data_IF_607295547477
#
_entry.id   IF_607295547477
#
_cell.length_a   1.000
_cell.length_b   1.000
_cell.length_c   1.000
_cell.angle_alpha   90.00
_cell.angle_beta   90.00
_cell.angle_gamma   90.00
#
_symmetry.space_group_name_H-M   'P 1'
#
loop_
_entity.id
_entity.type
_entity.pdbx_description
1 polymer ?
#
# COMPACT_ATOMS: atom_id res chain seq x y z
N UNK A 1 -3.26 -1.31 6.35
CA UNK A 1 -3.94 -1.98 5.11
C UNK A 1 -5.48 -2.66 5.68
N UNK A 2 -5.55 -3.61 6.47
CA UNK A 2 -6.52 -4.61 6.26
C UNK A 2 -7.44 -3.24 7.29
N UNK A 3 -7.16 -2.94 8.49
CA UNK A 3 -8.37 -1.84 9.02
C UNK A 3 -8.92 -0.93 7.76
N UNK A 4 -7.81 -0.40 7.01
CA UNK A 4 -8.52 0.41 5.83
C UNK A 4 -8.83 0.09 4.88
N UNK A 5 -8.76 -1.79 4.12
CA UNK A 5 -9.83 -2.27 3.28
C UNK A 5 -11.35 -2.02 4.10
N UNK A 6 -11.10 -3.21 5.50
CA UNK A 6 -12.72 -3.14 5.79
C UNK A 6 -13.43 -1.77 6.08
N UNK A 7 -12.69 -0.72 6.53
CA UNK A 7 -13.40 0.65 6.86
C UNK A 7 -13.95 1.01 5.08
N UNK A 8 -13.14 0.98 4.05
CA UNK A 8 -13.37 1.69 3.06
C UNK A 8 -14.44 0.52 2.24
N UNK A 9 -14.38 -0.62 2.52
CA UNK A 9 -16.10 -1.51 2.21
C UNK A 9 -16.61 -1.20 2.83
N UNK A 10 -16.95 -1.26 4.43
CA UNK A 10 -17.86 -0.29 5.30
C UNK A 10 -18.41 0.62 5.12
N UNK A 11 -17.86 1.78 4.57
CA UNK A 11 -18.23 3.00 4.10
C UNK A 11 -18.71 2.68 3.06
N UNK A 12 -18.37 2.14 1.88
CA UNK A 12 -18.83 1.96 0.59
C UNK A 12 -20.55 1.48 0.71
N UNK A 13 -20.25 0.18 1.61
CA UNK A 13 -21.96 -0.19 1.78
C UNK A 13 -23.05 0.46 2.10
N UNK A 14 -22.56 1.36 3.16
CA UNK A 14 -23.22 2.34 4.03
C UNK A 14 -24.12 3.55 3.45
N UNK A 15 -23.14 4.06 2.54
CA UNK A 15 -23.35 5.19 2.09
C UNK A 15 -23.38 4.91 0.32
N UNK A 16 -23.62 3.91 -0.40
CA UNK A 16 -23.75 3.96 -1.79
C UNK A 16 -25.15 4.88 -2.38
N UNK A 17 -25.61 4.19 -1.20
CA UNK A 17 -27.18 4.82 -1.86
C UNK A 17 -27.28 6.18 -1.70
N UNK A 18 -26.72 7.17 -0.92
CA UNK A 18 -26.65 8.49 -0.82
C UNK A 18 -25.71 9.20 -1.22
N UNK A 19 -24.29 8.44 -1.26
CA UNK A 19 -23.67 9.47 -1.78
C UNK A 19 -23.24 8.92 -3.43
N UNK A 20 -23.66 8.21 -3.77
CA UNK A 20 -23.23 7.66 -5.02
C UNK A 20 -22.27 7.65 -5.64
N UNK A 21 -22.32 7.88 -6.95
CA UNK A 21 -20.76 7.72 -7.37
C UNK A 21 -19.65 8.02 -6.47
N UNK A 22 -19.61 9.24 -5.79
CA UNK A 22 -18.61 9.31 -4.94
C UNK A 22 -18.24 8.72 -3.95
N UNK A 23 -18.90 7.60 -3.83
CA UNK A 23 -18.89 6.93 -2.14
C UNK A 23 -17.26 5.84 -2.26
N UNK A 24 -17.09 5.28 -3.75
CA UNK A 24 -15.60 5.16 -3.57
C UNK A 24 -14.31 5.84 -3.03
N UNK A 25 -14.51 7.06 -3.81
CA UNK A 25 -14.18 8.17 -3.28
C UNK A 25 -13.64 8.65 -2.06
N UNK A 26 -14.97 8.84 -1.64
CA UNK A 26 -15.13 9.26 0.53
C UNK A 26 -14.21 8.33 1.13
N UNK A 27 -15.01 6.76 0.48
CA UNK A 27 -14.00 5.74 1.19
C UNK A 27 -12.90 5.34 1.67
N UNK A 28 -11.70 6.40 0.70
CA UNK A 28 -10.47 6.34 0.77
C UNK A 28 -9.83 7.15 1.77
N UNK A 29 -10.55 8.47 2.06
CA UNK A 29 -10.60 9.06 3.03
C UNK A 29 -10.70 8.74 4.49
N UNK A 30 -11.83 7.79 4.54
CA UNK A 30 -11.81 7.37 5.94
C UNK A 30 -11.03 6.06 6.26
N UNK A 31 -10.76 5.32 5.25
CA UNK A 31 -9.40 4.26 4.95
C UNK A 31 -8.29 5.14 5.09
N UNK A 32 -7.79 6.45 5.26
CA UNK A 32 -7.12 7.11 5.32
C UNK A 32 -6.80 7.37 6.65
N UNK A 33 -7.74 7.76 7.08
CA UNK A 33 -7.65 8.45 8.70
C UNK A 33 -7.68 7.01 9.62
N UNK A 34 -8.48 6.31 9.65
CA UNK A 34 -8.24 5.13 10.35
C UNK A 34 -6.85 4.61 10.34
N UNK A 35 -6.28 4.37 8.93
CA UNK A 35 -4.91 3.58 9.09
C UNK A 35 -4.15 5.23 9.79
N UNK A 36 -3.85 6.12 9.91
CA UNK A 36 -3.58 7.09 11.02
C UNK A 36 -3.87 6.72 11.92
N UNK A 37 -5.29 6.26 12.31
CA UNK A 37 -5.06 6.25 13.93
C UNK A 37 -4.57 4.95 14.54
N UNK A 38 -4.46 3.75 12.96
CA UNK A 38 -3.86 2.21 13.77
C UNK A 38 -2.25 2.50 14.21
N UNK A 39 -2.09 3.74 12.70
CA UNK A 39 -0.26 4.02 12.99
C UNK A 39 0.03 5.11 14.00
N UNK A 40 -1.00 5.59 14.42
CA UNK A 40 -0.34 6.58 15.82
C UNK A 40 -0.58 5.78 16.91
N UNK A 41 -1.05 4.47 17.29
CA UNK A 41 -0.60 3.60 18.46
C UNK A 41 0.50 2.77 17.57
N UNK A 42 1.31 2.13 16.91
CA UNK A 42 3.07 1.92 16.88
C UNK A 42 3.78 3.52 17.18
N UNK A 43 3.20 5.06 16.57
CA UNK A 43 4.12 5.46 16.78
C UNK A 43 3.68 6.14 18.20
N UNK A 44 3.15 6.30 19.00
CA UNK A 44 3.05 6.65 20.46
C UNK A 44 4.00 5.22 20.81
N UNK A 45 3.16 3.91 20.95
CA UNK A 45 4.67 2.94 21.66
C UNK A 45 6.02 2.98 21.21
N UNK A 46 6.60 3.23 20.03
CA UNK A 46 7.74 3.13 19.63
C UNK A 46 8.67 4.49 19.75
N UNK A 47 7.87 5.27 19.60
CA UNK A 47 8.54 6.56 19.56
C UNK A 47 8.29 7.79 20.72
N UNK A 48 7.54 7.53 21.76
CA UNK A 48 7.12 7.84 22.90
C UNK A 48 7.89 6.67 24.05
N UNK A 49 6.93 5.85 24.33
CA UNK A 49 7.29 4.65 24.86
C UNK A 49 8.78 3.80 25.02
N UNK A 50 9.00 4.22 23.50
CA UNK A 50 10.26 4.08 23.31
C UNK A 50 10.20 2.02 23.04
N UNK A 51 9.73 1.06 23.11
CA UNK A 51 8.92 0.10 22.78
C UNK A 51 9.50 -0.35 21.04
N UNK A 52 10.14 -1.45 21.27
CA UNK A 52 10.78 -2.19 20.37
C UNK A 52 9.79 -2.33 19.40
N UNK A 53 10.29 -2.01 18.32
CA UNK A 53 9.15 -1.51 16.72
C UNK A 53 8.99 -2.86 15.87
N UNK A 54 10.00 -4.46 16.62
CA UNK A 54 8.91 -4.98 15.69
C UNK A 54 7.78 -5.62 16.74
N UNK A 55 8.48 -5.62 17.84
CA UNK A 55 7.04 -6.45 19.05
C UNK A 55 5.77 -5.37 18.98
N UNK A 56 5.89 -4.05 18.42
CA UNK A 56 4.80 -3.41 18.25
C UNK A 56 4.06 -3.29 17.49
N UNK A 57 4.86 -3.84 15.83
CA UNK A 57 4.07 -4.02 14.65
C UNK A 57 3.70 -5.76 14.40
N UNK A 58 4.27 -5.89 15.04
CA UNK A 58 3.40 -7.73 15.30
C UNK A 58 2.39 -7.58 16.36
N UNK A 59 2.33 -7.17 17.05
CA UNK A 59 0.89 -7.03 17.95
C UNK A 59 0.16 -6.54 17.08
N UNK A 60 -0.14 -4.90 16.42
CA UNK A 60 -0.85 -4.86 15.34
C UNK A 60 -1.34 -5.19 14.53
N UNK A 61 -0.21 -6.22 13.64
CA UNK A 61 -0.39 -7.13 12.44
C UNK A 61 -1.42 -8.26 12.78
N UNK A 62 -1.78 -8.76 14.36
CA UNK A 62 -2.11 -9.69 14.87
C UNK A 62 -3.64 -8.79 15.50
N UNK A 63 -3.69 -7.44 15.66
CA UNK A 63 -5.09 -7.10 16.25
C UNK A 63 -5.59 -6.57 15.08
N UNK A 64 -4.83 -6.28 14.10
CA UNK A 64 -5.71 -5.46 12.87
C UNK A 64 -6.60 -6.36 12.49
N UNK A 65 -6.54 -7.66 11.30
CA UNK A 65 -6.86 -8.56 11.51
C UNK A 65 -7.96 -9.08 12.84
N UNK A 66 -7.54 -9.61 14.00
CA UNK A 66 -8.47 -9.81 14.52
C UNK A 66 -9.87 -8.75 15.23
N UNK A 67 -9.90 -7.94 14.89
CA UNK A 67 -10.30 -6.60 15.43
C UNK A 67 -11.49 -6.80 13.90
N UNK A 68 -10.94 -6.53 13.39
CA UNK A 68 -11.84 -6.29 11.60
C UNK A 68 -12.93 -7.41 11.90
N UNK A 69 -12.22 -8.78 12.02
CA UNK A 69 -13.17 -9.97 11.93
C UNK A 69 -14.06 -9.59 12.97
N UNK A 70 -13.92 -9.12 14.21
CA UNK A 70 -15.01 -9.48 14.84
C UNK A 70 -15.86 -8.26 14.41
N UNK A 71 -15.29 -6.65 13.91
CA UNK A 71 -16.71 -5.57 13.57
C UNK A 71 -17.14 -6.42 12.59
N UNK A 72 -16.82 -7.42 11.41
CA UNK A 72 -17.49 -7.98 9.79
C UNK A 72 -18.91 -8.86 11.21
N UNK A 73 -18.30 -9.59 11.57
CA UNK A 73 -19.41 -10.79 12.18
C UNK A 73 -20.48 -10.12 12.96
N UNK A 74 -19.72 -8.50 14.18
CA UNK A 74 -20.98 -8.36 14.81
C UNK A 74 -22.13 -7.35 13.99
N UNK A 75 -21.46 -6.88 12.78
CA UNK A 75 -22.45 -5.90 11.99
C UNK A 75 -23.07 -6.87 11.32
N UNK A 76 -22.39 -7.62 10.53
CA UNK A 76 -23.28 -8.87 9.35
C UNK A 76 -23.22 -10.14 9.78
N UNK A 77 -23.43 -10.55 10.98
CA UNK A 77 -23.40 -12.05 11.34
C UNK A 77 -22.63 -12.98 10.41
N UNK A 78 -21.83 -12.64 9.56
CA UNK A 78 -21.36 -13.83 8.48
C UNK A 78 -19.99 -13.61 8.60
N UNK A 79 -18.56 -14.11 8.00
CA UNK A 79 -17.40 -14.17 7.82
C UNK A 79 -16.80 -12.82 6.72
N UNK A 80 -17.78 -12.35 5.64
CA UNK A 80 -17.65 -11.60 4.94
C UNK A 80 -18.43 -10.84 4.95
N UNK A 81 -18.05 -9.56 4.60
CA UNK A 81 -18.89 -8.49 3.89
C UNK A 81 -20.00 -8.88 3.06
N UNK A 82 -20.87 -7.97 2.46
CA UNK A 82 -21.57 -8.10 1.40
C UNK A 82 -20.93 -7.41 0.50
N UNK A 83 -21.05 -7.92 -0.72
CA UNK A 83 -20.77 -7.01 -2.07
C UNK A 83 -20.75 -5.58 -2.36
N UNK A 84 -19.68 -5.16 -2.73
CA UNK A 84 -20.08 -3.49 -3.13
C UNK A 84 -20.59 -3.46 -4.65
N UNK A 85 -21.41 -3.00 -4.88
CA UNK A 85 -21.98 -2.77 -6.03
C UNK A 85 -21.22 -1.23 -6.90
N UNK A 86 -20.80 -0.76 -6.15
CA UNK A 86 -19.73 0.88 -6.60
C UNK A 86 -18.56 0.83 -6.64
N UNK A 87 -17.95 0.31 -7.30
CA UNK A 87 -15.93 0.37 -7.43
C UNK A 87 -15.77 2.06 -8.02
N UNK A 88 -14.52 1.90 -8.06
CA UNK A 88 -13.65 3.16 -8.98
C UNK A 88 -14.41 2.74 -10.60
N UNK A 89 -14.70 3.20 -11.25
CA UNK A 89 -15.27 3.98 -12.43
C UNK A 89 -13.84 3.15 -13.46
N UNK A 90 -14.45 2.77 -14.67
CA UNK A 90 -13.60 1.93 -15.64
C UNK A 90 -13.67 3.71 -16.89
N UNK A 91 -12.48 4.23 -16.49
CA UNK A 91 -12.11 5.50 -18.13
C UNK A 91 -11.84 5.03 -18.92
N UNK A 92 -12.27 5.69 -20.39
CA UNK A 92 -11.26 5.58 -21.55
C UNK A 92 -10.98 6.78 -21.85
N UNK A 93 -9.79 7.00 -22.17
CA UNK A 93 -9.57 8.52 -21.90
C UNK A 93 -9.46 8.78 -23.70
N UNK A 94 -9.84 10.32 -23.61
CA UNK A 94 -10.31 10.44 -25.30
C UNK A 94 -8.95 10.39 -25.86
N UNK A 95 -9.09 10.55 -27.35
CA UNK A 95 -7.54 10.19 -27.74
C UNK A 95 -6.84 9.72 -27.66
N UNK A 96 -6.09 9.14 -26.66
CA UNK A 96 -5.22 8.51 -26.41
C UNK A 96 -5.80 6.82 -26.38
N UNK A 97 -7.13 6.75 -26.42
CA UNK A 97 -7.83 5.35 -26.66
C UNK A 97 -7.78 4.52 -27.67
N UNK A 98 -7.31 5.95 -29.42
CA UNK A 98 -7.54 5.74 -30.14
C UNK A 98 -5.70 5.22 -30.95
N UNK A 99 -5.29 5.37 -30.10
CA UNK A 99 -3.87 4.59 -30.59
C UNK A 99 -3.89 3.15 -30.85
N UNK A 100 -3.28 2.71 -31.99
CA UNK A 100 -3.09 1.20 -32.45
C UNK A 100 -2.01 0.77 -31.82
N UNK A 101 -2.70 -0.73 -30.90
CA UNK A 101 -2.20 -1.56 -29.89
C UNK A 101 -2.06 -0.72 -28.29
N UNK A 102 -1.50 0.17 -28.32
CA UNK A 102 -1.15 1.28 -26.87
C UNK A 102 -2.62 1.83 -25.81
N UNK A 103 -3.36 2.05 -27.16
CA UNK A 103 -4.42 2.80 -26.53
C UNK A 103 -5.41 1.40 -26.03
N UNK A 104 -5.44 0.32 -26.61
CA UNK A 104 -5.98 -1.01 -26.10
C UNK A 104 -5.78 -1.23 -24.97
N UNK A 105 -4.57 -1.05 -24.83
CA UNK A 105 -3.15 -1.87 -23.44
C UNK A 105 -3.55 -0.82 -22.32
N UNK A 106 -3.31 0.39 -22.44
CA UNK A 106 -3.16 1.38 -21.08
C UNK A 106 -4.21 2.37 -21.33
N UNK A 107 -4.98 2.36 -22.47
CA UNK A 107 -5.85 3.70 -22.04
C UNK A 107 -7.38 2.89 -22.13
N UNK A 108 -8.08 2.29 -22.60
CA UNK A 108 -9.20 1.72 -22.56
C UNK A 108 -9.34 1.10 -21.22
N UNK A 109 -10.96 1.10 -20.70
CA UNK A 109 -11.17 0.18 -19.94
C UNK A 109 -10.03 0.51 -18.68
N UNK A 110 -9.53 1.59 -18.17
CA UNK A 110 -8.27 1.51 -17.02
C UNK A 110 -9.06 2.14 -15.72
N UNK A 111 -9.02 1.74 -14.57
CA UNK A 111 -8.96 2.64 -13.43
C UNK A 111 -8.26 3.64 -13.73
N UNK A 112 -8.82 4.94 -13.00
CA UNK A 112 -8.35 6.20 -12.94
C UNK A 112 -7.76 5.96 -11.50
N UNK A 113 -7.93 5.13 -10.60
CA UNK A 113 -6.54 5.13 -9.44
C UNK A 113 -5.37 4.70 -10.29
N UNK A 114 -5.45 3.43 -10.94
CA UNK A 114 -3.87 3.09 -11.12
C UNK A 114 -2.98 4.24 -11.64
N UNK A 115 -3.18 5.32 -12.32
CA UNK A 115 -2.68 6.56 -12.57
C UNK A 115 -2.65 8.00 -11.83
N UNK A 116 -3.71 7.48 -10.89
CA UNK A 116 -3.33 8.60 -9.69
C UNK A 116 -2.31 8.13 -9.08
N UNK A 117 -2.25 6.52 -8.65
CA UNK A 117 -0.70 5.80 -7.95
C UNK A 117 0.23 6.37 -8.57
N UNK A 118 0.40 6.12 -10.24
CA UNK A 118 1.45 6.82 -10.75
C UNK A 118 2.04 8.21 -10.31
N UNK A 119 0.71 8.99 -10.44
CA UNK A 119 0.77 10.22 -10.40
C UNK A 119 1.58 10.73 -8.59
N UNK A 120 1.02 9.93 -7.86
CA UNK A 120 1.38 9.75 -6.53
C UNK A 120 2.68 9.68 -6.10
N UNK A 121 2.78 8.94 -7.09
CA UNK A 121 4.64 8.31 -6.50
C UNK A 121 5.19 8.96 -7.26
N UNK A 122 5.43 10.14 -8.35
CA UNK A 122 6.46 10.90 -8.28
C UNK A 122 6.01 12.56 -7.91
N UNK A 123 4.52 12.72 -6.91
CA UNK A 123 4.97 13.64 -6.23
C UNK A 123 5.38 13.39 -4.85
N UNK A 124 5.61 12.00 -4.27
CA UNK A 124 6.42 11.87 -3.37
C UNK A 124 7.67 11.38 -3.71
N UNK A 125 7.85 11.37 -4.30
CA UNK A 125 9.34 11.43 -5.13
C UNK A 125 9.72 13.07 -4.99
N UNK A 126 9.11 13.89 -5.82
CA UNK A 126 9.53 15.36 -5.61
C UNK A 126 9.76 16.07 -4.02
N UNK A 127 8.08 15.34 -3.20
CA UNK A 127 8.59 16.08 -1.76
C UNK A 127 9.70 15.16 -1.11
N UNK A 128 10.00 14.07 -0.96
CA UNK A 128 11.26 13.00 -0.85
C UNK A 128 12.33 13.84 -1.13
N UNK A 129 12.56 14.20 -2.20
CA UNK A 129 14.05 14.68 -2.99
C UNK A 129 14.01 16.09 -2.96
N UNK A 130 13.13 16.85 -3.00
CA UNK A 130 12.95 18.52 -3.93
C UNK A 130 12.32 19.27 -2.64
N UNK A 131 12.14 18.62 -1.79
CA UNK A 131 11.73 19.81 -0.72
C UNK A 131 12.18 19.34 0.83
N UNK A 132 11.89 21.01 1.54
CA UNK A 132 12.56 20.98 2.96
C UNK A 132 12.20 19.99 3.66
N UNK A 133 10.74 19.39 3.30
CA UNK A 133 10.05 18.74 4.67
C UNK A 133 11.01 17.22 4.08
N UNK A 134 11.13 16.52 3.03
CA UNK A 134 11.92 15.25 2.42
C UNK A 134 13.17 15.55 2.96
N UNK A 135 14.29 16.80 2.96
CA UNK A 135 15.06 16.59 3.18
C UNK A 135 15.60 16.05 4.48
N UNK A 136 14.67 17.31 5.61
CA UNK A 136 14.58 16.75 6.91
C UNK A 136 14.15 15.19 7.51
N UNK A 137 13.09 14.47 6.83
CA UNK A 137 12.91 13.24 7.36
C UNK A 137 14.24 12.12 6.83
N UNK A 138 14.37 12.62 6.02
CA UNK A 138 15.93 11.76 5.61
C UNK A 138 16.77 11.66 5.97
N UNK A 139 16.89 12.76 6.53
CA UNK A 139 18.39 13.00 7.69
C UNK A 139 18.24 12.46 9.35
N UNK A 140 16.76 12.54 9.70
CA UNK A 140 15.96 12.34 10.54
C UNK A 140 16.39 10.05 10.42
N UNK A 141 15.66 9.87 9.34
CA UNK A 141 16.09 8.49 8.90
C UNK A 141 17.93 8.24 9.08
N UNK A 142 18.37 9.29 8.60
CA UNK A 142 20.14 8.78 8.45
C UNK A 142 20.61 8.57 9.62
N UNK A 143 20.67 10.07 10.10
CA UNK A 143 21.21 10.42 11.46
C UNK A 143 20.37 11.23 12.43
N UNK A 144 19.59 10.53 13.22
CA UNK A 144 18.71 11.34 13.87
C UNK A 144 19.39 12.17 14.80
N UNK A 145 20.52 12.08 15.68
CA UNK A 145 21.82 13.07 16.40
C UNK A 145 21.82 14.00 15.83
N UNK A 146 22.09 13.79 14.81
CA UNK A 146 22.93 15.28 13.97
C UNK A 146 21.75 16.05 13.69
N UNK A 147 20.72 15.29 12.91
CA UNK A 147 19.17 15.93 12.80
C UNK A 147 19.22 17.33 14.09
N UNK A 148 18.67 16.92 15.25
CA UNK A 148 18.61 17.27 16.27
C UNK A 148 19.71 18.35 16.58
N UNK A 149 20.79 18.18 16.47
CA UNK A 149 21.91 19.14 16.59
C UNK A 149 21.72 20.64 15.64
N UNK A 150 21.15 20.08 14.69
CA UNK A 150 20.99 21.04 13.62
C UNK A 150 19.24 21.95 13.65
N UNK A 151 18.64 21.59 14.93
CA UNK A 151 17.43 22.49 15.51
C UNK A 151 16.22 21.27 14.77
N UNK A 152 16.44 19.96 14.06
CA UNK A 152 15.28 19.22 13.87
C UNK A 152 14.49 18.57 14.78
N UNK A 153 13.32 18.58 15.29
CA UNK A 153 12.51 18.35 15.70
C UNK A 153 12.47 16.90 15.13
N UNK A 154 13.24 16.04 15.73
CA UNK A 154 13.46 14.18 15.45
C UNK A 154 11.88 13.50 15.70
N UNK A 155 10.84 13.81 17.09
CA UNK A 155 10.01 13.44 17.75
C UNK A 155 9.15 13.41 16.58
N UNK A 156 9.36 14.97 16.36
CA UNK A 156 7.92 15.53 15.45
C UNK A 156 8.04 14.99 13.66
N UNK A 157 8.83 14.75 13.55
CA UNK A 157 9.29 14.26 11.93
C UNK A 157 8.63 12.43 11.90
N UNK A 158 9.28 11.95 13.25
CA UNK A 158 9.51 10.08 13.27
C UNK A 158 7.71 10.31 13.05
N UNK A 159 6.69 10.47 13.92
CA UNK A 159 5.50 10.73 13.94
C UNK A 159 4.87 11.18 12.63
N UNK A 160 5.10 12.15 11.93
CA UNK A 160 4.90 12.29 10.51
C UNK A 160 5.02 11.49 9.44
N UNK A 161 6.57 10.90 9.40
CA UNK A 161 6.79 9.88 8.65
C UNK A 161 5.65 8.23 9.17
N UNK A 162 5.85 8.48 10.26
CA UNK A 162 4.57 6.89 10.41
C UNK A 162 2.95 7.20 10.22
N UNK A 163 2.82 8.70 10.69
CA UNK A 163 1.01 8.66 10.14
C UNK A 163 1.08 9.30 8.81
N UNK A 164 1.78 9.21 7.89
CA UNK A 164 1.71 9.32 6.62
C UNK A 164 1.80 7.79 6.10
N UNK A 165 2.58 7.03 6.41
CA UNK A 165 2.53 5.76 6.15
C UNK A 165 1.60 5.14 6.71
N UNK A 166 0.83 5.23 7.55
CA UNK A 166 -0.64 4.81 7.92
C UNK A 166 -1.51 5.03 6.79
N UNK A 167 -1.72 6.50 6.62
CA UNK A 167 -2.92 6.90 5.97
C UNK A 167 -2.44 6.43 4.33
N UNK A 168 -1.41 5.99 3.97
CA UNK A 168 -1.16 5.30 2.54
C UNK A 168 -2.10 4.38 2.53
N UNK A 169 -0.99 3.87 3.67
CA UNK A 169 -1.36 2.07 3.90
C UNK A 169 -3.02 1.50 3.85
N UNK A 170 -3.32 2.64 4.95
CA UNK A 170 -5.42 2.68 4.62
C UNK A 170 -6.06 3.00 3.65
N UNK A 171 -5.27 3.98 2.69
CA UNK A 171 -5.77 4.16 1.05
C UNK A 171 -5.60 2.68 -0.02
N UNK A 172 -4.20 2.37 0.85
CA UNK A 172 -3.65 1.01 -0.96
C UNK A 172 -4.74 -0.35 -0.31
N UNK A 173 -5.10 -0.18 1.29
CA UNK A 173 -5.81 -1.43 1.81
C UNK A 173 -7.32 -1.17 0.90
N UNK A 174 -8.50 -0.15 1.43
CA UNK A 174 -9.37 0.03 0.78
C UNK A 174 -9.22 0.17 -0.73
N UNK A 175 -8.34 0.66 -1.53
CA UNK A 175 -8.07 0.32 -3.36
C UNK A 175 -8.28 -1.19 -3.37
N UNK A 176 -7.19 -1.75 -2.75
CA UNK A 176 -7.57 -3.30 -3.07
C UNK A 176 -8.38 -4.20 -2.90
N UNK A 177 -9.28 -3.43 -1.73
CA UNK A 177 -10.47 -4.31 -1.31
C UNK A 177 -11.63 -4.00 -2.36
N UNK A 178 -11.47 -2.41 -2.62
CA UNK A 178 -13.02 -2.16 -3.62
C UNK A 178 -12.40 -2.64 -5.24
N UNK A 179 -11.36 -2.72 -5.86
CA UNK A 179 -11.03 -2.93 -7.31
C UNK A 179 -10.82 -4.48 -7.11
N UNK A 180 -10.00 -5.36 -6.28
CA UNK A 180 -9.86 -6.65 -6.57
C UNK A 180 -11.06 -7.59 -6.05
N UNK A 181 -11.37 -7.34 -4.61
CA UNK A 181 -12.20 -8.51 -3.71
C UNK A 181 -13.51 -8.17 -3.90
N UNK A 182 -14.08 -6.92 -4.12
CA UNK A 182 -15.86 -6.24 -4.17
C UNK A 182 -16.46 -6.47 -3.05
N UNK A 183 -15.50 -7.17 -2.24
CA UNK A 183 -15.80 -7.14 -0.51
C UNK A 183 -14.98 -7.25 0.66
N UNK A 184 -14.86 -7.34 1.67
CA UNK A 184 -14.17 -7.87 2.74
C UNK A 184 -14.39 -8.99 3.38
N UNK A 185 -13.34 -9.73 3.32
CA UNK A 185 -12.80 -11.18 4.26
C UNK A 185 -11.65 -10.66 4.84
N UNK A 186 -11.53 -12.18 5.51
CA UNK A 186 -10.13 -11.84 6.36
C UNK A 186 -9.05 -12.02 5.42
N UNK A 187 -9.01 -12.86 4.55
CA UNK A 187 -7.89 -13.09 3.43
C UNK A 187 -8.36 -12.28 2.34
N UNK A 188 -8.46 -11.49 2.31
CA UNK A 188 -8.79 -10.25 1.41
C UNK A 188 -7.15 -9.40 1.37
N UNK A 189 -6.85 -9.65 2.45
CA UNK A 189 -5.49 -8.17 2.62
C UNK A 189 -4.42 -9.62 3.12
N UNK A 190 -4.08 -10.82 2.93
CA UNK A 190 -3.94 -11.69 3.41
C UNK A 190 -2.23 -11.91 1.88
N UNK A 191 -1.00 -11.36 2.71
CA UNK A 191 0.13 -11.63 1.22
C UNK A 191 -0.02 -10.03 0.71
N UNK A 192 -0.67 -8.91 0.14
CA UNK A 192 -0.79 -7.50 -0.34
C UNK A 192 0.54 -6.80 0.40
N UNK A 193 0.34 -7.01 1.72
CA UNK A 193 1.03 -5.33 2.40
C UNK A 193 2.83 -6.46 2.53
N UNK A 194 3.08 -7.86 2.26
CA UNK A 194 4.57 -8.17 2.27
C UNK A 194 4.99 -7.95 0.83
N UNK A 195 4.01 -8.13 -0.55
CA UNK A 195 4.62 -7.91 -1.41
C UNK A 195 4.84 -6.10 -1.77
N UNK A 196 4.41 -5.12 -1.03
CA UNK A 196 4.34 -4.37 -0.67
C UNK A 196 5.44 -3.75 -0.09
N UNK A 197 5.75 -4.32 0.91
CA UNK A 197 7.51 -4.29 1.19
C UNK A 197 8.43 -4.84 0.88
N UNK A 198 8.01 -5.68 -0.32
CA UNK A 198 9.29 -6.51 -0.66
C UNK A 198 9.30 -5.19 -2.32
N UNK A 199 8.28 -4.43 -2.60
CA UNK A 199 8.59 -3.55 -3.87
C UNK A 199 9.41 -2.59 -3.48
N UNK A 200 8.82 -2.23 -2.09
CA UNK A 200 9.77 -1.24 -1.46
C UNK A 200 11.52 -1.00 -1.58
N UNK A 201 11.80 -3.05 -0.70
CA UNK A 201 13.14 -2.95 -0.48
C UNK A 201 13.87 -2.97 -2.46
N UNK A 202 12.89 -3.79 -3.10
CA UNK A 202 13.61 -3.54 -4.97
C UNK A 202 14.08 -2.38 -4.97
N UNK A 203 12.65 -1.48 -5.03
CA UNK A 203 13.19 -0.07 -4.99
C UNK A 203 13.56 0.73 -4.45
N UNK A 204 14.76 -0.17 -3.72
CA UNK A 204 15.75 0.77 -2.81
C UNK A 204 15.76 1.70 -2.42
N UNK A 205 14.76 1.92 -1.94
CA UNK A 205 14.01 3.05 -0.47
C UNK A 205 13.43 4.20 -1.28
N UNK A 206 13.67 4.08 -2.60
CA UNK A 206 12.79 5.05 -3.47
C UNK A 206 11.65 5.16 -3.68
N UNK A 207 10.53 5.94 -3.85
CA UNK A 207 9.36 5.92 -4.75
C UNK A 207 9.18 6.00 -5.92
N UNK A 208 9.98 6.45 -6.51
CA UNK A 208 9.64 5.85 -8.04
C UNK A 208 10.46 4.13 -8.59
N UNK A 209 11.52 3.78 -7.37
CA UNK A 209 12.02 2.34 -7.24
C UNK A 209 10.92 1.26 -7.17
N UNK A 210 10.14 2.03 -6.03
CA UNK A 210 9.10 1.08 -5.69
C UNK A 210 7.71 1.56 -5.95
N UNK A 211 7.72 2.20 -6.75
CA UNK A 211 6.38 2.11 -8.35
C UNK A 211 7.16 1.11 -9.49
N UNK A 212 8.45 1.31 -9.86
CA UNK A 212 8.52 0.32 -10.94
C UNK A 212 8.29 -1.33 -10.37
N UNK A 213 8.83 -1.42 -8.91
CA UNK A 213 8.82 -3.01 -8.61
C UNK A 213 7.45 -3.21 -8.58
N UNK A 214 6.54 -2.45 -8.11
CA UNK A 214 5.31 -2.48 -7.67
C UNK A 214 4.44 -3.15 -9.00
N UNK A 215 4.67 -2.22 -10.24
CA UNK A 215 4.25 -2.57 -11.35
C UNK A 215 4.94 -4.22 -12.23
N UNK A 216 6.07 -4.44 -11.86
CA UNK A 216 6.57 -5.63 -12.18
C UNK A 216 5.89 -6.64 -11.85
N UNK A 217 5.78 -6.69 -10.19
CA UNK A 217 4.71 -7.46 -9.49
C UNK A 217 3.64 -7.74 -9.32
N UNK A 218 2.98 -6.41 -10.09
CA UNK A 218 1.72 -6.70 -10.44
C UNK A 218 1.38 -7.08 -11.46
N UNK A 219 2.42 -6.97 -12.68
CA UNK A 219 1.99 -7.58 -14.32
C UNK A 219 2.49 -9.32 -14.06
N UNK A 220 3.25 -9.81 -12.76
CA UNK A 220 3.24 -11.35 -12.43
C UNK A 220 2.44 -11.94 -12.00
N UNK A 221 1.26 -11.08 -11.07
CA UNK A 221 0.13 -11.56 -10.47
C UNK A 221 -0.97 -11.69 -11.78
N UNK A 222 -0.72 -10.34 -12.97
CA UNK A 222 -1.54 -10.84 -13.64
C UNK A 222 -1.44 -11.86 -14.42
N UNK A 223 -0.12 -12.05 -14.77
CA UNK A 223 -0.05 -12.97 -15.48
C UNK A 223 -0.48 -14.57 -14.72
N UNK A 224 -0.45 -14.52 -13.68
CA UNK A 224 -0.65 -15.46 -12.97
C UNK A 224 -2.56 -16.21 -13.04
N UNK A 225 -3.28 -14.76 -13.32
CA UNK A 225 -4.63 -14.91 -13.16
C UNK A 225 -5.20 -14.98 -14.67
N UNK A 226 -4.61 -14.69 -15.75
CA UNK A 226 -5.00 -14.36 -16.87
C UNK A 226 -4.29 -15.70 -17.71
N UNK A 227 -3.41 -15.91 -17.22
CA UNK A 227 -2.20 -16.92 -17.77
C UNK A 227 -3.04 -18.31 -19.01
N UNK A 228 -3.46 -18.73 -17.95
CA UNK A 228 -4.61 -20.26 -18.57
C UNK A 228 -5.46 -19.88 -19.81
N UNK A 229 -5.54 -17.92 -19.90
CA UNK A 229 -6.53 -17.70 -21.08
C UNK A 229 -5.63 -17.26 -22.55
N UNK A 230 -4.63 -17.33 -22.18
CA UNK A 230 -3.44 -17.02 -23.47
C UNK A 230 -3.04 -18.35 -23.98
N UNK A 231 -3.14 -17.86 -25.50
CA UNK A 231 -3.14 -19.31 -26.59
C UNK A 231 -1.84 -20.09 -25.82
N UNK A 232 -0.44 -19.24 -25.84
CA UNK A 232 0.86 -19.45 -25.39
C UNK A 232 0.67 -20.58 -23.90
N UNK A 233 0.13 -20.16 -22.94
CA UNK A 233 0.15 -20.60 -21.30
C UNK A 233 -0.91 -21.51 -21.56
N UNK A 234 -1.82 -21.71 -22.07
CA UNK A 234 -2.95 -22.67 -22.34
C UNK A 234 -3.08 -24.12 -21.63
N UNK A 235 -1.57 -24.34 -21.82
CA UNK A 235 -0.93 -25.62 -21.69
C UNK A 235 -0.30 -26.15 -20.70
N UNK A 236 -0.12 -24.62 -19.46
CA UNK A 236 0.51 -24.78 -18.61
C UNK A 236 -0.50 -24.45 -17.44
N UNK A 237 0.19 -26.01 -16.72
CA UNK A 237 -1.03 -25.90 -15.18
C UNK A 237 -0.68 -24.57 -14.61
N UNK A 238 -1.99 -24.03 -13.79
CA UNK A 238 -2.37 -23.20 -13.20
C UNK A 238 -1.58 -22.93 -12.10
N UNK A 239 -0.74 -24.17 -11.66
CA UNK A 239 0.05 -23.92 -10.25
C UNK A 239 1.43 -23.66 -10.58
N UNK A 240 1.85 -23.73 -11.72
CA UNK A 240 2.98 -22.87 -12.09
C UNK A 240 2.94 -21.33 -12.09
N UNK A 241 1.63 -21.52 -12.57
CA UNK A 241 1.70 -19.88 -13.01
C UNK A 241 1.26 -19.09 -11.77
N UNK A 242 0.68 -19.80 -11.04
CA UNK A 242 0.52 -18.94 -9.76
C UNK A 242 1.88 -19.02 -8.89
N UNK A 243 2.69 -19.70 -9.02
CA UNK A 243 4.21 -19.89 -8.31
C UNK A 243 5.17 -19.06 -9.41
N UNK A 244 4.82 -18.45 -10.72
CA UNK A 244 5.49 -17.71 -11.57
C UNK A 244 6.72 -16.61 -10.93
N UNK A 245 4.96 -15.73 -10.11
CA UNK A 245 5.56 -14.69 -9.89
C UNK A 245 6.80 -14.60 -8.41
N UNK A 246 6.59 -15.60 -7.50
CA UNK A 246 7.29 -16.13 -6.51
C UNK A 246 8.86 -16.04 -6.70
N UNK A 247 8.98 -16.99 -7.95
CA UNK A 247 10.58 -17.78 -8.70
C UNK A 247 10.80 -16.20 -9.37
N UNK A 248 9.99 -15.60 -10.43
CA UNK A 248 10.82 -14.67 -11.13
C UNK A 248 11.02 -13.51 -9.93
N UNK A 249 10.58 -13.24 -8.59
CA UNK A 249 11.34 -12.41 -7.52
C UNK A 249 12.26 -12.77 -7.60
N UNK A 250 12.77 -14.22 -6.88
CA UNK A 250 13.74 -14.54 -6.75
C UNK A 250 15.26 -14.72 -7.51
N UNK A 251 14.64 -14.93 -8.88
CA UNK A 251 15.67 -14.56 -9.55
C UNK A 251 15.80 -13.11 -9.96
N UNK A 252 14.96 -12.53 -10.67
CA UNK A 252 15.33 -10.56 -10.03
C UNK A 252 16.47 -10.16 -9.07
N UNK A 253 15.83 -11.10 -7.81
CA UNK A 253 16.35 -10.89 -6.56
C UNK A 253 18.26 -11.32 -6.77
N UNK A 254 17.95 -11.97 -7.46
CA UNK A 254 19.67 -13.08 -7.75
C UNK A 254 20.44 -12.25 -8.34
N UNK A 255 19.70 -11.81 -9.71
CA UNK A 255 20.08 -11.48 -10.80
C UNK A 255 20.72 -9.82 -10.43
N UNK A 256 19.82 -9.10 -9.40
CA UNK A 256 20.39 -7.54 -9.73
C UNK A 256 20.45 -7.10 -8.25
N UNK A 257 21.52 -7.81 -7.35
CA UNK A 257 21.84 -8.03 -6.32
C UNK A 257 22.47 -6.27 -5.98
N UNK A 258 22.15 -5.61 -6.29
CA UNK A 258 22.78 -4.08 -5.78
C UNK A 258 22.59 -3.86 -4.59
N UNK A 259 22.97 -3.51 -3.54
CA UNK A 259 23.06 -3.52 -2.04
C UNK A 259 21.45 -2.13 -2.12
N UNK A 260 20.64 -2.72 -1.67
CA UNK A 260 19.26 -2.16 -1.02
C UNK A 260 19.78 -1.78 0.48
N UNK A 261 20.58 -0.18 0.92
CA UNK A 261 21.05 0.06 2.06
C UNK A 261 19.51 0.77 2.61
N UNK A 262 19.23 -0.07 3.97
CA UNK A 262 18.03 0.75 4.57
C UNK A 262 18.45 2.04 5.25
N UNK A 263 17.99 3.06 5.58
CA UNK A 263 18.09 3.58 6.46
C UNK A 263 19.13 3.42 7.83
N UNK A 264 19.93 3.72 8.36
CA UNK A 264 20.57 3.44 9.50
C UNK A 264 19.89 3.94 10.55
N UNK A 265 18.63 4.31 11.01
CA UNK A 265 18.26 4.98 11.67
C UNK A 265 16.61 3.89 11.96
N UNK A 266 16.41 3.23 10.65
CA UNK A 266 15.34 2.13 10.65
C UNK A 266 15.71 0.73 11.96
N UNK A 267 14.32 1.39 12.64
CA UNK A 267 13.64 0.33 13.57
C UNK A 267 15.03 -0.08 15.27
N UNK A 268 15.54 1.65 14.70
CA UNK A 268 16.18 2.14 16.04
C UNK A 268 15.37 3.32 17.05
N UNK A 269 15.36 2.69 18.34
CA UNK A 269 14.93 3.99 19.07
C UNK A 269 15.74 4.99 19.04
N UNK A 270 15.40 6.48 19.40
CA UNK A 270 15.93 8.12 18.95
C UNK A 270 15.77 8.29 20.42
N UNK A 271 16.81 8.44 21.73
CA UNK A 271 17.25 8.99 23.27
C UNK A 271 17.78 10.52 22.53
N UNK A 272 17.25 11.57 22.76
CA UNK A 272 18.23 13.11 22.90
C UNK A 272 18.99 13.01 23.87
N UNK A 273 20.45 13.13 23.20
CA UNK A 273 21.56 13.57 23.97
C UNK A 273 21.38 14.71 24.99
N UNK A 274 21.66 14.65 25.85
CA UNK A 274 21.33 15.95 26.79
C UNK A 274 22.64 16.95 26.43
#
# INVERSE_FOLDING_TARGET
MVMGAFTGVLFNLTFEKSLGSATPWLSLVAAGLVGVVFSLIHAVATITFRADHVVSGTVLNLLAPALAIFLVKAIYNKGQTDNIQRSFGKFNFPVLSDIPVLGDIFFKHTSLVGYLAIAFSFLAWFVMFKTKFGLRLRSVGEHPQAADTLGINVYLMRYCGVMISGLLGGIGGAIYAQSISVNFAVTTIVGPGFIALAAMIFGKWSPIGAMLASLFFGASQSLAVIGNQLPLLSSVPTVYLQIAPYVLTIVVLAAFFGKAVAPKADGINYIKSK
#
